data_IF_270214144698
#
_entry.id   IF_270214144698
#
_cell.length_a   1.000
_cell.length_b   1.000
_cell.length_c   1.000
_cell.angle_alpha   90.00
_cell.angle_beta   90.00
_cell.angle_gamma   90.00
#
_symmetry.space_group_name_H-M   'P 1'
#
loop_
_entity.id
_entity.type
_entity.pdbx_description
1 polymer ?
#
# COMPACT_ATOMS: atom_id res chain seq x y z
N UNK A 1 4.63 9.81 12.78
CA UNK A 1 3.82 9.08 12.88
C UNK A 1 2.78 8.82 13.83
N UNK A 2 3.18 8.51 15.12
CA UNK A 2 2.54 8.59 16.48
C UNK A 2 2.09 9.93 16.75
N UNK A 3 2.51 10.95 16.34
CA UNK A 3 1.91 12.85 16.59
C UNK A 3 1.00 13.07 15.92
N UNK A 4 0.85 12.67 14.33
CA UNK A 4 -0.24 12.94 13.66
C UNK A 4 -0.42 11.92 12.70
N UNK A 5 -1.24 11.20 12.10
CA UNK A 5 -1.63 10.44 11.12
C UNK A 5 -1.35 11.62 9.74
N UNK A 6 -2.38 12.40 9.95
CA UNK A 6 -2.27 13.59 9.13
C UNK A 6 -1.14 14.38 8.22
N UNK A 7 -0.25 14.13 9.28
CA UNK A 7 1.36 14.86 8.76
C UNK A 7 2.18 13.73 8.36
N UNK A 8 2.06 12.32 8.43
CA UNK A 8 2.06 11.49 7.62
C UNK A 8 1.70 10.83 6.38
N UNK A 9 0.47 11.41 6.03
CA UNK A 9 -0.38 10.85 5.36
C UNK A 9 0.45 12.27 3.99
N UNK A 10 0.50 13.34 4.28
CA UNK A 10 1.00 14.66 3.61
C UNK A 10 2.31 14.28 3.26
N UNK A 11 3.29 14.49 4.56
CA UNK A 11 5.07 13.65 4.28
C UNK A 11 4.75 12.43 2.60
N UNK A 12 4.08 11.60 2.77
CA UNK A 12 3.86 10.27 2.02
C UNK A 12 3.30 10.69 0.80
N UNK A 13 2.18 11.77 0.76
CA UNK A 13 1.75 12.25 -0.62
C UNK A 13 2.70 12.76 -1.41
N UNK A 14 3.67 13.85 -0.60
CA UNK A 14 4.78 14.53 -1.03
C UNK A 14 5.84 14.12 -1.75
N UNK A 15 6.21 13.17 -0.77
CA UNK A 15 7.84 12.49 -0.92
C UNK A 15 7.59 11.04 -1.02
N UNK A 16 6.89 10.34 -1.08
CA UNK A 16 6.89 8.57 -1.56
C UNK A 16 5.92 8.21 -2.58
N UNK A 17 5.13 9.25 -3.45
CA UNK A 17 4.36 9.11 -4.35
C UNK A 17 4.14 10.64 -5.18
N UNK A 18 4.03 11.65 -5.06
CA UNK A 18 4.78 13.17 -5.36
C UNK A 18 5.63 13.13 -6.85
N UNK A 19 5.65 14.55 -7.22
CA UNK A 19 6.62 14.67 -8.32
C UNK A 19 8.45 13.96 -7.54
N UNK A 20 8.39 14.08 -6.39
CA UNK A 20 10.13 13.88 -5.97
C UNK A 20 10.24 12.07 -6.81
N UNK A 21 9.25 11.00 -6.46
CA UNK A 21 9.96 10.15 -6.63
C UNK A 21 9.48 9.41 -8.13
N UNK A 22 8.65 10.14 -8.96
CA UNK A 22 8.38 9.37 -10.44
C UNK A 22 9.77 10.03 -11.10
N UNK A 23 10.23 11.23 -10.96
CA UNK A 23 11.07 11.74 -11.05
C UNK A 23 12.21 11.34 -10.79
N UNK A 24 12.71 10.51 -9.51
CA UNK A 24 13.76 10.17 -9.44
C UNK A 24 14.04 8.71 -9.96
N UNK A 25 13.16 8.21 -10.53
CA UNK A 25 13.16 6.76 -10.73
C UNK A 25 12.99 6.80 -12.57
N UNK A 26 12.19 7.57 -13.01
CA UNK A 26 12.06 7.67 -14.39
C UNK A 26 12.69 9.10 -15.00
N UNK A 27 12.60 9.96 -14.44
CA UNK A 27 13.00 11.71 -15.07
C UNK A 27 14.46 11.31 -15.57
N UNK A 28 14.30 12.45 -16.62
CA UNK A 28 15.76 12.43 -17.32
C UNK A 28 16.60 13.24 -16.13
N UNK A 29 18.20 13.42 -16.02
CA UNK A 29 19.14 14.04 -15.06
C UNK A 29 18.67 15.86 -15.01
N UNK A 30 18.16 16.14 -16.47
CA UNK A 30 17.52 17.52 -16.21
C UNK A 30 16.19 18.21 -15.97
N UNK A 31 15.59 16.83 -15.48
CA UNK A 31 14.21 16.99 -14.69
C UNK A 31 14.43 16.95 -13.46
N UNK A 32 15.34 16.21 -13.19
CA UNK A 32 15.99 15.92 -11.64
C UNK A 32 16.64 17.00 -11.14
N UNK A 33 17.66 17.90 -11.84
CA UNK A 33 18.11 19.10 -11.48
C UNK A 33 16.71 20.24 -11.31
N UNK A 34 16.30 20.24 -12.15
CA UNK A 34 14.68 21.03 -12.20
C UNK A 34 13.75 20.82 -11.23
N UNK A 35 13.46 19.97 -10.96
CA UNK A 35 12.44 19.64 -9.82
C UNK A 35 12.36 19.49 -8.45
N UNK A 36 13.59 18.63 -8.46
CA UNK A 36 14.04 17.51 -7.32
C UNK A 36 14.23 18.66 -5.87
N UNK A 37 15.22 19.48 -6.32
CA UNK A 37 15.66 21.08 -5.53
C UNK A 37 14.16 21.63 -5.29
N UNK A 38 13.50 21.81 -5.86
CA UNK A 38 12.67 22.97 -5.32
C UNK A 38 11.33 21.98 -4.14
N UNK A 39 11.05 20.62 -4.96
CA UNK A 39 10.43 19.61 -3.57
C UNK A 39 11.43 19.32 -2.21
N UNK A 40 12.34 19.79 -2.25
CA UNK A 40 13.53 19.67 -1.14
C UNK A 40 13.16 20.90 -0.65
N UNK A 41 13.12 22.31 -0.66
CA UNK A 41 12.96 22.91 -0.33
C UNK A 41 11.39 24.23 0.40
N UNK A 42 10.53 23.41 -0.80
CA UNK A 42 9.77 24.81 -0.33
C UNK A 42 8.41 23.75 -1.53
N UNK A 43 8.21 23.78 -2.40
CA UNK A 43 7.54 22.94 -2.93
C UNK A 43 7.01 21.99 -2.77
N UNK A 44 5.76 22.17 -2.15
CA UNK A 44 4.51 21.05 -2.38
C UNK A 44 4.23 20.43 -3.67
N UNK A 45 4.17 18.64 -3.41
CA UNK A 45 3.57 18.07 -4.97
C UNK A 45 2.75 17.01 -4.29
N UNK A 46 1.92 16.84 -5.85
CA UNK A 46 0.61 16.20 -5.80
C UNK A 46 0.18 15.05 -6.49
N UNK A 47 -0.12 13.82 -6.67
CA UNK A 47 0.09 13.14 -7.38
C UNK A 47 -1.72 13.32 -7.74
N UNK A 48 -1.90 12.64 -9.24
CA UNK A 48 -3.15 13.26 -9.81
C UNK A 48 -2.93 11.60 -10.72
N UNK A 49 -3.77 10.76 -10.19
CA UNK A 49 -4.05 9.61 -10.96
C UNK A 49 -5.89 9.48 -10.71
N UNK A 50 -6.30 9.64 -9.89
CA UNK A 50 -7.72 9.11 -9.82
C UNK A 50 -8.81 10.20 -10.17
N UNK A 51 -9.39 9.69 -10.86
CA UNK A 51 -10.78 10.38 -11.36
C UNK A 51 -12.66 9.98 -10.80
N UNK A 52 -13.19 10.85 -11.47
CA UNK A 52 -14.66 10.46 -10.71
C UNK A 52 -14.83 9.20 -11.31
N UNK A 53 -15.03 8.21 -12.37
CA UNK A 53 -15.49 7.26 -12.52
C UNK A 53 -14.05 6.44 -12.55
N UNK A 54 -13.51 6.91 -12.04
CA UNK A 54 -11.63 6.01 -12.00
C UNK A 54 -11.27 5.83 -11.27
N UNK A 55 -11.20 4.71 -10.33
CA UNK A 55 -10.71 4.80 -8.52
C UNK A 55 -9.53 3.13 -9.25
N UNK A 56 -10.33 2.09 -8.69
CA UNK A 56 -9.56 0.76 -8.46
C UNK A 56 -8.82 0.42 -10.23
N UNK A 57 -9.29 0.85 -11.02
CA UNK A 57 -8.94 0.51 -12.37
C UNK A 57 -8.32 1.85 -13.10
N UNK A 58 -7.15 2.54 -13.13
CA UNK A 58 -6.79 3.11 -13.32
C UNK A 58 -6.46 3.21 -14.88
N UNK A 59 -6.75 1.90 -15.68
CA UNK A 59 -6.36 1.93 -16.90
C UNK A 59 -7.15 2.40 -17.98
N UNK A 60 -8.30 2.59 -17.27
CA UNK A 60 -9.16 3.19 -18.07
C UNK A 60 -9.76 5.10 -17.92
N UNK A 61 -9.33 5.84 -17.09
CA UNK A 61 -8.51 7.06 -17.01
C UNK A 61 -9.00 7.41 -18.45
N UNK A 62 -9.86 9.17 -18.14
CA UNK A 62 -10.56 9.87 -19.27
C UNK A 62 -9.77 11.09 -19.58
N UNK A 63 -8.89 11.73 -18.30
CA UNK A 63 -7.84 12.74 -18.75
C UNK A 63 -7.26 12.21 -20.24
N UNK A 64 -7.61 13.46 -20.77
CA UNK A 64 -6.95 13.39 -22.38
C UNK A 64 -5.41 15.02 -22.33
N UNK A 65 -4.10 14.10 -22.92
CA UNK A 65 -2.73 15.01 -23.36
C UNK A 65 -3.00 15.14 -24.68
N UNK A 66 -3.36 16.31 -25.77
CA UNK A 66 -3.22 15.74 -27.09
C UNK A 66 -1.99 16.77 -27.30
N UNK A 67 -1.03 15.97 -28.12
CA UNK A 67 0.26 16.80 -28.67
C UNK A 67 -0.51 17.98 -29.66
N UNK A 68 0.54 19.00 -29.21
CA UNK A 68 0.18 19.90 -30.27
C UNK A 68 1.36 19.99 -31.97
N UNK A 69 0.68 20.56 -32.80
CA UNK A 69 1.25 20.06 -34.32
C UNK A 69 2.60 20.50 -34.16
N UNK A 70 3.17 21.27 -33.75
CA UNK A 70 4.71 21.73 -33.57
C UNK A 70 5.24 20.44 -32.85
N UNK A 71 4.67 19.61 -31.65
CA UNK A 71 5.76 18.96 -31.00
C UNK A 71 5.78 19.10 -29.41
N UNK A 72 5.57 20.72 -29.13
CA UNK A 72 6.65 21.41 -28.17
C UNK A 72 5.98 21.22 -27.38
N UNK A 73 4.90 20.91 -27.01
CA UNK A 73 3.48 20.88 -25.72
C UNK A 73 2.70 19.67 -25.90
N UNK A 74 1.96 19.17 -24.80
CA UNK A 74 0.57 18.57 -24.63
C UNK A 74 -0.15 19.32 -23.70
N UNK A 75 -1.67 19.65 -24.58
CA UNK A 75 -2.43 19.97 -24.14
C UNK A 75 -3.55 19.61 -23.10
N UNK A 76 -3.53 19.34 -22.04
CA UNK A 76 -4.32 18.82 -21.06
C UNK A 76 -5.79 19.19 -20.72
N UNK A 77 -6.70 18.09 -20.73
CA UNK A 77 -8.22 18.23 -20.63
C UNK A 77 -8.73 17.29 -19.63
N UNK A 78 -9.36 17.48 -18.73
CA UNK A 78 -9.80 16.47 -17.60
C UNK A 78 -10.19 16.63 -16.37
N UNK A 79 -11.02 15.61 -15.81
CA UNK A 79 -11.09 16.21 -14.23
C UNK A 79 -10.25 15.16 -13.26
N UNK A 80 -9.86 15.64 -12.43
CA UNK A 80 -8.94 14.59 -11.00
C UNK A 80 -9.45 14.71 -9.60
N UNK A 81 -9.89 13.53 -9.06
CA UNK A 81 -10.52 13.57 -7.36
C UNK A 81 -9.85 12.82 -6.60
N UNK A 82 -10.14 13.04 -5.51
CA UNK A 82 -9.36 12.69 -4.36
C UNK A 82 -7.65 13.27 -4.17
N UNK A 83 -7.48 14.39 -5.07
CA UNK A 83 -5.83 14.80 -5.01
C UNK A 83 -5.65 14.96 -3.84
N UNK A 84 -4.86 14.64 -2.95
CA UNK A 84 -3.85 15.16 -1.54
C UNK A 84 -3.24 15.61 -1.89
N UNK A 85 -2.93 16.99 -1.19
CA UNK A 85 -2.21 18.32 -1.50
C UNK A 85 -2.48 18.82 -3.06
N UNK A 86 -3.36 18.37 -3.68
CA UNK A 86 -3.86 18.81 -4.51
C UNK A 86 -4.42 20.68 -4.83
N UNK A 87 -4.88 20.69 -3.70
CA UNK A 87 -5.44 22.34 -3.39
C UNK A 87 -4.39 23.57 -3.03
N UNK A 88 -3.20 22.41 -2.74
CA UNK A 88 -2.37 23.58 -2.38
C UNK A 88 -0.47 23.39 -2.62
N UNK A 89 -0.92 22.12 -4.12
CA UNK A 89 0.16 21.93 -4.51
C UNK A 89 0.74 23.08 -5.34
N UNK A 90 2.41 23.11 -5.83
CA UNK A 90 2.88 23.56 -6.87
C UNK A 90 3.62 22.85 -7.77
N UNK A 91 4.01 21.78 -7.67
CA UNK A 91 3.87 20.59 -8.48
C UNK A 91 3.06 19.61 -8.60
N UNK A 92 2.76 19.24 -9.49
CA UNK A 92 1.73 18.38 -9.82
C UNK A 92 1.60 17.03 -11.23
N UNK A 93 2.16 16.15 -10.12
CA UNK A 93 2.32 14.56 -11.15
C UNK A 93 1.19 14.25 -11.76
N UNK A 94 0.20 14.26 -13.25
CA UNK A 94 -0.21 14.11 -13.89
C UNK A 94 -0.39 13.17 -15.20
N UNK A 95 -1.35 11.75 -14.64
CA UNK A 95 -1.42 10.87 -15.60
C UNK A 95 -2.56 11.39 -16.58
N UNK A 96 -1.99 11.24 -17.49
CA UNK A 96 -3.15 11.70 -19.13
C UNK A 96 -3.09 10.29 -20.13
N UNK A 97 -4.12 10.53 -20.48
CA UNK A 97 -4.00 9.76 -21.93
C UNK A 97 -4.08 10.38 -22.97
N UNK A 98 -2.38 9.80 -23.72
CA UNK A 98 -1.97 10.66 -25.10
C UNK A 98 -2.78 9.85 -26.31
N UNK A 99 -3.73 10.86 -27.40
CA UNK A 99 -4.09 9.84 -28.27
C UNK A 99 -3.37 8.96 -29.56
N UNK A 100 -3.43 8.08 -29.53
CA UNK A 100 -2.88 7.80 -30.57
C UNK A 100 -3.29 8.02 -31.82
N UNK A 101 -1.76 8.55 -32.49
CA UNK A 101 -2.01 9.53 -33.99
C UNK A 101 -0.79 9.47 -34.45
N UNK A 102 -0.54 9.91 -36.06
CA UNK A 102 1.13 9.94 -36.48
C UNK A 102 2.11 11.25 -35.42
N UNK A 103 3.08 10.03 -35.04
CA UNK A 103 4.30 9.78 -34.70
C UNK A 103 3.94 9.62 -32.88
N UNK A 104 2.52 9.15 -32.87
CA UNK A 104 2.36 8.73 -31.04
C UNK A 104 1.92 7.65 -31.18
N UNK A 105 2.69 7.35 -30.38
CA UNK A 105 1.85 5.45 -29.88
C UNK A 105 0.69 5.64 -29.02
N UNK A 106 0.48 6.48 -28.72
CA UNK A 106 -0.66 6.90 -27.18
C UNK A 106 -0.31 6.27 -25.79
N UNK A 107 -1.73 6.33 -25.39
CA UNK A 107 -1.82 5.37 -23.86
C UNK A 107 -1.31 6.40 -22.49
N UNK A 108 -1.20 5.83 -21.59
CA UNK A 108 -1.25 6.62 -20.33
C UNK A 108 0.12 7.24 -20.13
N UNK A 109 0.30 8.45 -20.08
CA UNK A 109 1.66 8.87 -19.78
C UNK A 109 1.68 9.88 -18.82
N UNK A 110 3.29 10.24 -17.76
CA UNK A 110 3.17 10.92 -16.70
C UNK A 110 3.55 12.29 -17.06
N UNK A 111 3.13 13.36 -16.96
CA UNK A 111 3.44 14.39 -16.94
C UNK A 111 3.99 15.42 -15.79
N UNK A 112 5.20 16.23 -15.17
CA UNK A 112 4.98 17.07 -14.47
C UNK A 112 4.21 18.03 -14.75
N UNK A 113 3.62 18.83 -13.84
CA UNK A 113 2.71 20.28 -14.24
C UNK A 113 2.65 21.33 -13.38
N UNK A 114 3.27 22.45 -13.41
CA UNK A 114 3.23 23.53 -12.63
C UNK A 114 1.86 23.86 -11.96
N UNK A 115 1.26 23.77 -10.92
CA UNK A 115 -0.21 24.11 -10.71
C UNK A 115 -0.59 25.21 -10.81
N UNK A 116 -0.01 26.40 -11.30
CA UNK A 116 -0.45 27.86 -11.39
C UNK A 116 -0.71 28.03 -12.88
N UNK A 117 -0.31 27.07 -13.65
CA UNK A 117 -0.53 26.47 -15.13
C UNK A 117 -2.13 27.83 -15.56
N UNK A 118 -2.49 28.41 -16.75
CA UNK A 118 -3.35 29.07 -16.79
C UNK A 118 -4.41 27.57 -17.02
N UNK A 119 -5.63 27.41 -17.01
CA UNK A 119 -6.88 26.18 -16.87
C UNK A 119 -6.43 25.48 -16.39
N UNK A 120 -5.70 25.56 -14.88
CA UNK A 120 -5.90 24.67 -14.17
C UNK A 120 -6.83 25.16 -12.59
N UNK A 121 -7.80 24.66 -12.35
CA UNK A 121 -8.84 25.06 -11.10
C UNK A 121 -9.15 24.28 -10.26
N UNK A 122 -9.32 24.36 -9.16
CA UNK A 122 -9.72 23.56 -7.53
C UNK A 122 -11.07 23.69 -7.27
N UNK A 123 -11.78 22.83 -8.51
CA UNK A 123 -13.43 23.10 -8.34
C UNK A 123 -13.63 22.83 -7.15
N UNK A 124 -13.38 22.13 -6.19
CA UNK A 124 -13.77 21.99 -4.74
C UNK A 124 -12.90 21.49 -3.81
N UNK A 125 -12.79 21.59 -2.09
CA UNK A 125 -11.96 21.36 -1.22
C UNK A 125 -12.86 20.20 -0.46
N UNK A 126 -12.46 18.63 -0.60
CA UNK A 126 -13.30 17.76 0.08
C UNK A 126 -12.92 17.63 1.45
N UNK A 127 -14.32 17.41 2.13
CA UNK A 127 -14.88 17.43 3.81
C UNK A 127 -14.58 15.96 3.69
N UNK A 128 -13.64 15.13 4.68
CA UNK A 128 -13.60 13.54 5.20
C UNK A 128 -14.17 13.56 6.23
N UNK A 129 -14.36 12.28 6.30
CA UNK A 129 -14.34 11.74 7.94
C UNK A 129 -13.29 11.55 8.72
N UNK A 130 -12.40 11.79 8.42
CA UNK A 130 -10.49 11.64 9.00
C UNK A 130 -9.41 12.17 7.98
N UNK A 131 -8.57 12.45 8.69
CA UNK A 131 -7.21 12.84 8.52
C UNK A 131 -7.33 14.84 7.83
N UNK A 132 -8.64 15.28 8.99
CA UNK A 132 -8.70 16.38 8.39
C UNK A 132 -8.22 17.58 8.33
N UNK A 133 -6.70 17.02 8.64
CA UNK A 133 -5.43 18.39 8.38
C UNK A 133 -4.71 18.14 7.52
N UNK A 134 -5.35 17.18 6.08
CA UNK A 134 -4.76 17.11 4.88
C UNK A 134 -5.55 18.14 3.95
N UNK A 135 -4.63 18.89 2.84
CA UNK A 135 -5.79 19.14 1.94
C UNK A 135 -6.34 18.43 0.65
N UNK A 136 -7.30 18.53 0.40
CA UNK A 136 -7.87 17.06 -0.55
C UNK A 136 -8.80 18.02 -1.43
N UNK A 137 -8.90 17.91 -2.62
CA UNK A 137 -9.93 18.43 -3.81
C UNK A 137 -10.46 17.73 -4.92
N UNK A 138 -11.05 18.45 -5.57
CA UNK A 138 -10.84 18.13 -7.49
C UNK A 138 -10.36 19.23 -8.08
N UNK A 139 -9.67 18.61 -9.26
CA UNK A 139 -8.73 19.17 -9.77
C UNK A 139 -9.08 19.34 -11.39
N UNK A 140 -9.61 20.25 -12.21
CA UNK A 140 -10.05 20.71 -13.31
C UNK A 140 -8.76 21.26 -14.11
N UNK A 141 -8.47 20.13 -15.42
CA UNK A 141 -7.69 21.01 -16.09
C UNK A 141 -8.37 21.14 -17.78
N UNK A 142 -8.44 22.10 -17.98
CA UNK A 142 -8.77 23.02 -19.19
C UNK A 142 -8.22 23.90 -20.07
N UNK A 143 -7.83 23.36 -21.50
CA UNK A 143 -6.56 23.99 -22.25
C UNK A 143 -5.29 23.78 -21.81
N UNK A 144 -5.41 22.82 -20.61
CA UNK A 144 -3.75 23.36 -19.93
C UNK A 144 -2.58 22.79 -20.84
N UNK A 145 -2.02 23.80 -21.14
CA UNK A 145 -0.70 23.50 -22.39
C UNK A 145 0.76 23.05 -21.04
N UNK A 146 1.22 22.25 -21.51
CA UNK A 146 2.66 20.99 -20.84
C UNK A 146 3.34 21.44 -21.63
N UNK A 147 4.73 21.76 -21.34
CA UNK A 147 5.98 21.23 -22.10
C UNK A 147 6.04 20.28 -22.73
N UNK A 148 6.62 19.56 -23.57
CA UNK A 148 6.89 18.05 -24.00
C UNK A 148 8.11 17.80 -23.55
N UNK A 149 8.98 18.56 -22.87
CA UNK A 149 10.02 18.35 -21.97
C UNK A 149 9.53 17.77 -20.57
N UNK A 150 8.41 18.29 -20.08
CA UNK A 150 7.91 18.03 -18.86
C UNK A 150 7.21 16.43 -18.93
N UNK A 151 7.47 15.57 -20.05
CA UNK A 151 6.48 14.34 -19.94
C UNK A 151 7.77 13.17 -19.46
N UNK A 152 7.19 12.27 -18.15
CA UNK A 152 8.30 11.46 -17.82
C UNK A 152 8.15 10.38 -17.81
N UNK A 153 9.48 9.80 -18.50
CA UNK A 153 9.52 8.59 -19.13
C UNK A 153 9.56 8.39 -20.24
N UNK A 154 8.59 7.93 -20.81
CA UNK A 154 8.76 7.66 -22.33
C UNK A 154 6.60 7.27 -22.51
N UNK A 155 5.90 8.37 -23.47
CA UNK A 155 5.10 7.75 -23.81
C UNK A 155 4.68 6.60 -23.68
N UNK A 156 3.19 6.51 -23.19
CA UNK A 156 2.32 5.34 -22.81
C UNK A 156 2.70 4.53 -21.59
N UNK A 157 4.02 5.00 -20.96
CA UNK A 157 4.57 4.33 -19.60
C UNK A 157 3.99 4.95 -18.37
N UNK A 158 2.64 5.82 -18.50
CA UNK A 158 2.68 6.45 -17.64
C UNK A 158 2.14 5.48 -16.48
N UNK A 159 1.17 4.25 -16.92
CA UNK A 159 0.82 3.22 -15.92
C UNK A 159 1.55 2.14 -15.33
N UNK A 160 2.98 2.46 -15.71
CA UNK A 160 4.02 1.41 -15.74
C UNK A 160 4.53 2.37 -14.49
N UNK A 161 4.46 3.88 -14.68
CA UNK A 161 5.35 4.73 -13.57
C UNK A 161 4.59 4.70 -12.23
N UNK A 162 3.34 5.27 -12.65
CA UNK A 162 1.88 5.39 -11.13
C UNK A 162 2.08 3.98 -10.43
N UNK A 163 1.92 2.98 -10.88
CA UNK A 163 1.95 1.84 -9.84
C UNK A 163 3.18 1.23 -9.36
N UNK A 164 4.63 1.52 -10.15
CA UNK A 164 6.37 1.51 -9.61
C UNK A 164 6.18 2.93 -8.34
N UNK A 165 5.61 3.93 -8.97
CA UNK A 165 5.39 5.05 -7.50
C UNK A 165 4.69 4.64 -6.45
N UNK A 166 3.72 4.07 -6.61
CA UNK A 166 2.70 3.44 -5.57
C UNK A 166 3.31 2.40 -4.74
N UNK A 167 4.35 1.87 -5.13
CA UNK A 167 4.93 0.60 -4.46
C UNK A 167 5.80 1.50 -3.17
N UNK A 168 6.44 2.83 -2.94
CA UNK A 168 6.99 3.25 -2.17
C UNK A 168 6.04 4.33 -1.05
N UNK A 169 4.57 4.36 -1.67
CA UNK A 169 3.87 4.51 -0.70
C UNK A 169 3.57 3.87 0.32
N UNK A 170 3.09 2.50 -0.16
CA UNK A 170 2.56 0.69 0.46
C UNK A 170 3.94 1.13 1.41
N UNK A 171 5.23 1.43 1.27
CA UNK A 171 5.66 0.91 2.75
C UNK A 171 6.01 2.36 3.45
N UNK A 172 5.45 3.84 3.24
CA UNK A 172 5.47 4.74 4.04
C UNK A 172 4.22 3.99 4.96
N UNK A 173 3.03 3.81 4.52
CA UNK A 173 2.04 3.60 5.27
C UNK A 173 1.82 2.46 6.36
N UNK A 174 2.71 1.33 6.81
CA UNK A 174 3.02 0.59 7.23
C UNK A 174 3.49 1.35 8.99
N UNK A 175 5.09 2.40 8.40
CA UNK A 175 4.78 2.93 9.41
C UNK A 175 4.74 4.23 10.56
N UNK A 176 3.30 4.52 9.47
CA UNK A 176 2.32 4.88 10.13
C UNK A 176 1.25 4.13 11.29
N UNK A 177 1.35 3.75 10.64
CA UNK A 177 0.33 2.20 10.99
C UNK A 177 1.02 2.05 12.81
N UNK A 178 2.22 1.19 12.22
CA UNK A 178 2.91 1.19 13.70
C UNK A 178 3.11 2.36 14.76
N UNK A 179 3.60 3.22 14.15
CA UNK A 179 3.47 4.53 15.44
C UNK A 179 2.37 4.82 15.50
N UNK A 180 1.07 5.26 15.11
CA UNK A 180 -0.43 5.14 15.69
C UNK A 180 -0.29 4.20 16.71
N UNK A 181 -0.11 2.37 16.50
CA UNK A 181 0.02 1.60 17.18
C UNK A 181 0.39 1.48 18.39
N UNK A 182 1.81 2.09 18.85
CA UNK A 182 2.39 2.61 19.74
C UNK A 182 1.84 3.58 20.71
N UNK A 183 1.12 4.64 20.36
CA UNK A 183 0.63 5.64 20.58
C UNK A 183 -0.78 5.29 21.54
N UNK A 184 -1.69 4.54 21.00
CA UNK A 184 -2.76 3.65 21.09
C UNK A 184 -2.38 2.53 22.43
N UNK A 185 -1.44 2.04 22.08
CA UNK A 185 -1.15 1.01 23.44
C UNK A 185 -0.60 1.67 24.33
N UNK A 186 0.12 3.28 24.32
CA UNK A 186 0.42 3.96 25.65
C UNK A 186 -1.13 4.70 26.09
N UNK A 187 -1.70 5.09 25.74
CA UNK A 187 -2.87 5.81 25.95
C UNK A 187 -4.06 4.71 26.55
N UNK A 188 -3.82 3.25 26.30
CA UNK A 188 -4.73 2.09 26.37
C UNK A 188 -4.18 1.70 27.97
N UNK A 189 -2.68 1.74 28.27
CA UNK A 189 -1.76 1.29 29.44
C UNK A 189 -2.42 2.56 30.80
N UNK A 190 -1.82 3.57 30.15
CA UNK A 190 -2.01 4.81 31.36
C UNK A 190 -3.81 4.57 31.29
N UNK A 191 -4.51 4.64 30.93
CA UNK A 191 -6.26 5.03 30.97
C UNK A 191 -6.92 3.64 31.58
N UNK A 192 -6.05 2.23 31.33
CA UNK A 192 -6.40 1.07 32.29
C UNK A 192 -5.93 1.05 33.87
N UNK A 193 -4.56 1.73 33.68
CA UNK A 193 -3.87 1.81 35.41
C UNK A 193 -5.08 2.45 36.14
N UNK A 194 -5.33 3.82 35.48
CA UNK A 194 -5.78 4.77 36.05
C UNK A 194 -7.18 4.94 36.93
N UNK A 195 -8.11 4.54 35.75
CA UNK A 195 -9.60 4.08 36.08
C UNK A 195 -10.12 2.97 36.89
N UNK A 196 -10.34 3.37 37.53
CA UNK A 196 -11.00 1.98 38.69
C UNK A 196 -12.59 2.20 38.62
N UNK A 197 -12.96 0.48 38.00
CA UNK A 197 -14.47 0.09 38.35
C UNK A 197 -14.13 -0.98 38.87
N UNK A 198 -15.32 -1.27 39.81
CA UNK A 198 -15.60 -2.73 40.83
C UNK A 198 -14.55 -2.43 41.51
N UNK A 199 -13.57 -1.65 42.23
CA UNK A 199 -12.92 -2.01 43.27
C UNK A 199 -11.59 -1.93 42.44
N UNK A 200 -11.17 -1.79 41.23
CA UNK A 200 -10.15 -1.82 40.93
C UNK A 200 -9.41 -1.47 39.42
N UNK A 201 -8.32 -1.39 39.31
CA UNK A 201 -8.35 -1.09 37.75
C UNK A 201 -8.79 -1.40 36.72
N UNK A 202 -8.81 -1.15 35.58
CA UNK A 202 -9.62 -1.39 34.28
C UNK A 202 -9.21 -2.91 33.47
N UNK A 203 -7.84 -2.30 33.83
CA UNK A 203 -6.71 -3.35 33.51
C UNK A 203 -6.30 -4.64 33.86
N UNK A 204 -7.09 -5.04 35.54
CA UNK A 204 -6.88 -5.48 35.64
C UNK A 204 -8.13 -6.88 35.77
N UNK A 205 -9.59 -6.41 34.62
CA UNK A 205 -10.12 -7.12 34.49
C UNK A 205 -9.55 -8.00 33.20
N UNK A 206 -9.62 -8.95 32.89
CA UNK A 206 -9.53 -10.40 31.93
C UNK A 206 -9.93 -9.59 30.58
N UNK A 207 -11.03 -9.38 30.53
CA UNK A 207 -11.35 -8.97 29.02
C UNK A 207 -10.86 -7.58 28.56
N UNK A 208 -10.48 -6.56 29.49
CA UNK A 208 -9.76 -5.25 29.45
C UNK A 208 -8.14 -5.83 28.78
N UNK A 209 -7.61 -6.90 29.81
CA UNK A 209 -6.38 -7.10 30.04
C UNK A 209 -6.42 -7.96 28.51
N UNK A 210 -7.17 -8.55 27.63
CA UNK A 210 -6.85 -9.32 26.68
C UNK A 210 -6.64 -8.56 25.47
N UNK A 211 -7.71 -7.29 25.96
CA UNK A 211 -7.43 -6.03 24.66
C UNK A 211 -6.19 -5.64 24.50
N UNK A 212 -5.66 -4.88 25.38
CA UNK A 212 -4.39 -4.80 25.80
C UNK A 212 -3.53 -5.48 25.20
N UNK A 213 -3.44 -6.49 25.61
CA UNK A 213 -2.83 -7.92 25.39
C UNK A 213 -2.49 -7.97 23.67
N UNK A 214 -3.47 -7.70 22.93
CA UNK A 214 -3.40 -7.85 21.16
C UNK A 214 -2.91 -6.93 20.93
N UNK A 215 -3.67 -5.03 21.68
CA UNK A 215 -2.97 -3.86 21.05
C UNK A 215 -1.66 -3.88 21.06
N UNK A 216 -0.83 -4.61 22.09
CA UNK A 216 0.51 -4.65 22.39
C UNK A 216 1.40 -5.54 21.45
N UNK A 217 0.80 -6.81 21.06
CA UNK A 217 1.52 -8.37 20.38
C UNK A 217 1.38 -7.27 18.62
N UNK A 218 -0.34 -6.69 18.20
CA UNK A 218 -0.74 -6.15 17.12
C UNK A 218 0.70 -5.23 16.72
N UNK A 219 0.70 -4.31 17.81
CA UNK A 219 1.86 -3.10 17.75
C UNK A 219 3.27 -3.35 17.61
N UNK A 220 3.97 -4.72 18.18
CA UNK A 220 4.91 -5.15 17.99
C UNK A 220 5.36 -6.11 16.40
N UNK A 221 3.92 -6.37 15.95
CA UNK A 221 4.24 -7.47 14.74
C UNK A 221 4.48 -6.06 13.66
N UNK A 222 3.43 -5.10 13.87
CA UNK A 222 3.80 -3.97 13.29
C UNK A 222 4.69 -3.03 12.88
N UNK A 223 5.48 -3.16 14.00
CA UNK A 223 7.07 -2.58 13.76
C UNK A 223 7.99 -3.66 12.94
N UNK A 224 7.66 -5.13 13.39
CA UNK A 224 8.58 -5.78 12.96
C UNK A 224 8.18 -5.97 10.91
N UNK A 225 7.55 -5.67 10.78
CA UNK A 225 6.89 -6.06 9.65
C UNK A 225 7.17 -4.53 8.63
N UNK A 226 7.05 -3.40 9.57
CA UNK A 226 7.93 -2.46 8.75
C UNK A 226 9.28 -2.39 9.07
N UNK A 227 10.40 -2.51 9.74
CA UNK A 227 11.44 -2.99 9.61
C UNK A 227 11.98 -3.87 8.57
N UNK A 228 11.79 -4.94 8.76
CA UNK A 228 11.70 -6.15 7.99
C UNK A 228 11.94 -5.38 6.28
N UNK A 229 10.31 -5.11 5.85
CA UNK A 229 9.80 -4.78 4.97
C UNK A 229 10.84 -3.33 4.06
N UNK A 230 11.12 -2.43 5.20
CA UNK A 230 12.43 -1.72 5.00
C UNK A 230 13.39 -2.08 4.68
N UNK A 231 13.89 -2.86 5.31
CA UNK A 231 15.35 -3.25 5.26
C UNK A 231 15.39 -4.58 3.72
N UNK A 232 14.52 -5.16 3.47
CA UNK A 232 14.40 -5.42 2.15
C UNK A 232 14.46 -4.70 0.99
N UNK A 233 13.51 -3.54 1.15
CA UNK A 233 13.99 -2.41 -0.25
C UNK A 233 15.26 -1.73 0.25
N UNK A 234 15.65 -1.95 1.16
CA UNK A 234 16.81 -0.57 1.00
C UNK A 234 18.38 -2.26 0.22
N UNK A 235 18.02 -3.01 0.37
CA UNK A 235 19.11 -4.07 0.40
C UNK A 235 18.90 -3.94 -1.44
N UNK A 236 18.00 -4.04 -1.77
CA UNK A 236 17.99 -3.83 -3.38
C UNK A 236 18.39 -5.54 -4.25
N UNK A 237 18.09 -6.41 -3.46
CA UNK A 237 18.42 -7.26 -3.61
C UNK A 237 17.28 -8.37 -4.54
N UNK A 238 15.65 -8.09 -4.00
CA UNK A 238 14.87 -8.72 -4.54
C UNK A 238 13.83 -7.76 -5.18
N UNK A 239 13.05 -7.83 -5.88
CA UNK A 239 11.69 -7.35 -6.13
C UNK A 239 10.73 -7.63 -4.96
N UNK A 240 10.31 -6.48 -4.05
CA UNK A 240 9.89 -6.25 -3.15
C UNK A 240 8.30 -6.14 -2.94
N UNK A 241 7.69 -6.13 -4.44
CA UNK A 241 6.29 -5.61 -4.75
C UNK A 241 5.15 -6.48 -3.59
N UNK A 242 5.25 -7.96 -3.33
CA UNK A 242 4.91 -8.50 -2.81
C UNK A 242 4.69 -8.12 -1.47
N UNK A 243 6.14 -7.83 -1.01
CA UNK A 243 6.15 -7.69 0.56
C UNK A 243 6.12 -6.38 0.91
N UNK A 244 5.82 -5.15 -0.06
CA UNK A 244 5.58 -4.05 0.12
C UNK A 244 3.89 -3.85 0.11
N UNK A 245 3.47 -4.92 -0.34
CA UNK A 245 2.15 -5.18 -0.43
C UNK A 245 1.24 -5.68 0.79
N UNK A 246 2.00 -6.84 0.73
CA UNK A 246 1.76 -7.49 2.36
C UNK A 246 2.08 -6.85 3.67
N UNK A 247 2.67 -6.03 3.80
CA UNK A 247 2.50 -5.22 4.68
C UNK A 247 1.81 -4.17 4.97
N UNK A 248 1.56 -3.64 3.89
CA UNK A 248 0.49 -2.36 3.29
C UNK A 248 -0.61 -3.16 3.62
N UNK A 249 -1.13 -3.87 3.70
CA UNK A 249 -2.78 -4.72 4.04
C UNK A 249 -2.65 -5.07 5.19
N UNK A 250 -1.52 -5.83 5.65
CA UNK A 250 -1.58 -5.96 7.08
C UNK A 250 -1.83 -4.83 8.18
N UNK A 251 -0.84 -4.03 7.67
CA UNK A 251 -0.56 -2.79 8.59
C UNK A 251 -1.75 -2.27 9.03
N UNK A 252 -2.27 -1.62 7.63
CA UNK A 252 -3.88 -1.05 7.61
C UNK A 252 -5.37 -1.86 8.03
N UNK A 253 -4.80 -3.05 7.94
CA UNK A 253 -6.37 -3.60 8.74
C UNK A 253 -5.97 -3.83 10.40
N UNK A 254 -4.86 -4.43 10.68
CA UNK A 254 -4.35 -4.33 12.28
C UNK A 254 -4.57 -2.71 13.17
N UNK A 255 -4.07 -2.32 12.20
CA UNK A 255 -4.20 -0.71 12.94
C UNK A 255 -5.23 0.03 13.23
N UNK A 256 -6.52 -0.48 12.24
CA UNK A 256 -7.84 0.18 12.25
C UNK A 256 -8.31 -0.62 14.01
N UNK A 257 -8.09 -1.57 13.69
CA UNK A 257 -8.58 -2.83 14.86
C UNK A 257 -8.22 -2.05 16.30
N UNK A 258 -6.61 -2.04 16.50
CA UNK A 258 -5.76 -1.42 17.69
C UNK A 258 -6.57 -0.17 17.97
N UNK A 259 -6.68 1.17 16.55
CA UNK A 259 -7.55 2.05 16.85
C UNK A 259 -8.88 1.96 17.89
N UNK A 260 -9.87 0.76 17.11
CA UNK A 260 -11.26 0.50 17.51
C UNK A 260 -11.26 -0.26 19.09
N UNK A 261 -10.37 -0.76 19.70
CA UNK A 261 -9.92 -1.28 20.88
C UNK A 261 -9.56 -0.48 21.78
N UNK A 262 -8.52 0.42 21.22
CA UNK A 262 -8.66 2.07 22.17
C UNK A 262 -10.19 2.56 22.23
N UNK A 263 -10.73 2.95 21.59
CA UNK A 263 -12.28 3.57 21.68
C UNK A 263 -12.68 2.69 22.77
N UNK A 264 -13.14 1.48 22.43
CA UNK A 264 -13.76 0.34 23.21
C UNK A 264 -13.13 0.47 24.89
N UNK A 265 -11.46 0.26 24.99
CA UNK A 265 -10.72 0.34 26.54
C UNK A 265 -11.44 1.47 26.84
N UNK A 266 -11.36 2.91 26.56
CA UNK A 266 -11.85 4.16 26.64
C UNK A 266 -13.31 4.36 27.21
N UNK A 267 -13.91 3.88 26.38
CA UNK A 267 -15.72 3.85 26.93
C UNK A 267 -16.29 5.12 26.18
N UNK A 268 -16.88 5.51 26.98
CA UNK A 268 -18.04 6.50 26.50
C UNK A 268 -16.28 7.90 26.00
N UNK A 269 -15.29 8.01 26.92
CA UNK A 269 -14.56 9.25 26.91
C UNK A 269 -13.55 8.67 25.26
N UNK A 270 -13.64 7.68 24.67
CA UNK A 270 -12.97 6.65 23.64
C UNK A 270 -14.25 7.22 22.27
N UNK A 271 -15.18 7.42 22.26
CA UNK A 271 -16.45 8.00 21.54
C UNK A 271 -16.59 9.57 21.39
N UNK A 272 -16.63 9.93 22.40
CA UNK A 272 -16.27 11.14 22.67
C UNK A 272 -15.16 12.25 21.73
N UNK A 273 -15.16 13.04 21.71
CA UNK A 273 -14.12 13.99 20.82
C UNK A 273 -13.07 14.55 21.88
N UNK A 274 -11.84 15.05 21.57
CA UNK A 274 -10.95 15.50 22.06
C UNK A 274 -11.10 17.01 22.77
N UNK A 275 -12.19 17.56 22.05
CA UNK A 275 -12.72 18.83 22.31
C UNK A 275 -13.12 19.30 23.05
N UNK A 276 -14.93 18.43 23.01
CA UNK A 276 -15.94 17.99 24.11
C UNK A 276 -15.10 17.57 25.23
N UNK A 277 -14.28 16.95 25.64
CA UNK A 277 -13.52 16.37 26.88
C UNK A 277 -12.52 17.32 27.57
N UNK A 278 -12.08 17.98 26.33
CA UNK A 278 -10.96 19.03 27.33
C UNK A 278 -12.08 20.33 27.41
N UNK A 279 -13.33 20.72 26.75
CA UNK A 279 -13.93 21.75 27.44
C UNK A 279 -14.72 21.59 28.84
N UNK A 280 -14.81 20.58 29.27
CA UNK A 280 -15.12 19.97 30.44
C UNK A 280 -13.71 19.60 31.72
N UNK A 281 -12.75 20.21 31.21
CA UNK A 281 -11.35 19.87 32.03
C UNK A 281 -10.98 18.56 31.92
N UNK A 282 -11.51 17.59 31.20
CA UNK A 282 -10.95 16.55 31.16
C UNK A 282 -9.32 16.58 29.88
N UNK A 283 -8.61 15.54 30.23
CA UNK A 283 -7.71 15.27 29.04
C UNK A 283 -7.92 15.34 27.66
N UNK A 284 -8.06 15.91 26.74
CA UNK A 284 -8.57 15.66 25.29
C UNK A 284 -7.80 14.35 24.74
N UNK A 285 -7.95 13.57 24.87
CA UNK A 285 -7.57 12.63 24.04
C UNK A 285 -8.43 11.54 22.81
N UNK A 286 -8.11 12.24 21.94
CA UNK A 286 -8.47 11.88 20.21
C UNK A 286 -8.55 10.34 19.71
N UNK A 287 -8.90 9.75 20.52
CA UNK A 287 -8.99 8.54 20.34
C UNK A 287 -10.05 7.94 18.62
N UNK A 288 -11.33 8.66 18.79
CA UNK A 288 -12.06 8.56 18.09
C UNK A 288 -12.11 8.88 16.69
N UNK A 289 -11.20 10.16 16.53
CA UNK A 289 -10.29 10.52 15.83
C UNK A 289 -9.40 9.96 14.88
N UNK A 290 -8.44 8.99 16.01
CA UNK A 290 -7.55 8.19 15.26
C UNK A 290 -8.33 6.80 14.67
N UNK A 291 -9.35 6.98 15.23
CA UNK A 291 -10.23 5.76 14.17
C UNK A 291 -10.51 5.92 13.04
N UNK A 292 -11.41 7.04 13.01
CA UNK A 292 -11.82 7.76 11.48
C UNK A 292 -10.63 8.30 10.72
N UNK A 293 -9.07 8.64 11.30
CA UNK A 293 -8.27 8.76 10.50
C UNK A 293 -7.40 7.16 9.75
N UNK A 294 -7.12 6.48 10.38
CA UNK A 294 -7.13 4.97 9.96
C UNK A 294 -7.96 4.46 8.76
N UNK A 295 -9.42 4.55 8.66
CA UNK A 295 -10.19 4.24 8.24
C UNK A 295 -9.83 4.13 6.67
N UNK A 296 -8.89 5.05 6.35
CA UNK A 296 -9.11 5.47 4.91
C UNK A 296 -7.76 4.46 4.59
N UNK A 297 -7.28 4.12 5.46
CA UNK A 297 -5.76 2.97 5.04
C UNK A 297 -6.31 2.38 4.16
N UNK A 298 -7.72 1.13 4.40
CA UNK A 298 -7.97 0.55 3.84
C UNK A 298 -9.12 0.71 2.69
N UNK A 299 -8.84 1.78 2.17
CA UNK A 299 -9.33 2.40 1.09
C UNK A 299 -8.26 2.70 -0.43
N UNK A 300 -7.48 3.90 0.16
CA UNK A 300 -6.47 4.04 -0.42
C UNK A 300 -5.39 3.27 -0.80
N UNK A 301 -4.76 4.13 -1.88
CA UNK A 301 -3.50 3.12 -2.44
C UNK A 301 -3.62 1.74 -2.49
N UNK A 302 -4.81 1.08 -2.96
CA UNK A 302 -5.13 0.16 -3.41
C UNK A 302 -6.04 -0.73 -2.27
N UNK A 303 -7.40 -0.29 -2.17
CA UNK A 303 -8.48 -0.86 -1.68
C UNK A 303 -7.66 -2.06 -0.86
N UNK A 304 -8.31 -2.97 0.52
CA UNK A 304 -7.98 -3.93 1.21
C UNK A 304 -8.52 -5.29 -0.19
N UNK A 305 -9.28 -5.06 -1.01
CA UNK A 305 -10.37 -5.93 -1.80
C UNK A 305 -8.90 -6.10 -2.90
N UNK A 306 -8.66 -4.99 -3.45
CA UNK A 306 -7.66 -4.81 -4.46
C UNK A 306 -6.25 -5.34 -4.27
N UNK A 307 -5.94 -4.79 -3.21
CA UNK A 307 -4.84 -5.69 -2.25
C UNK A 307 -4.95 -6.91 -2.31
N UNK A 308 -5.94 -7.77 -2.18
CA UNK A 308 -5.95 -9.12 -2.10
C UNK A 308 -5.55 -9.73 -3.78
N UNK A 309 -6.26 -8.94 -4.73
CA UNK A 309 -5.92 -9.55 -6.43
C UNK A 309 -4.73 -8.84 -6.38
N UNK A 310 -4.16 -8.01 -6.31
CA UNK A 310 -2.44 -7.52 -6.87
C UNK A 310 -1.80 -8.28 -6.59
N UNK A 311 -1.62 -9.06 -4.76
CA UNK A 311 -0.90 -9.92 -4.11
C UNK A 311 -1.20 -11.66 -5.09
N UNK A 312 -2.11 -11.40 -4.94
CA UNK A 312 -2.68 -13.04 -5.59
C UNK A 312 -2.43 -13.18 -6.86
N UNK A 313 -2.38 -12.52 -7.77
CA UNK A 313 -2.10 -11.77 -8.97
C UNK A 313 -0.26 -12.46 -9.14
N UNK A 314 0.41 -11.49 -8.27
CA UNK A 314 2.05 -11.66 -8.17
C UNK A 314 2.49 -12.50 -7.93
N UNK A 315 1.58 -13.33 -6.60
CA UNK A 315 2.24 -14.81 -6.58
C UNK A 315 1.78 -15.89 -7.56
N UNK A 316 1.19 -16.07 -8.89
CA UNK A 316 0.99 -16.52 -9.82
C UNK A 316 1.87 -16.34 -11.02
N UNK A 317 2.83 -15.30 -11.09
CA UNK A 317 2.76 -14.62 -12.06
C UNK A 317 4.37 -15.94 -12.70
N UNK A 318 4.76 -16.16 -11.72
CA UNK A 318 6.06 -17.07 -11.87
C UNK A 318 5.48 -18.19 -12.80
N UNK A 319 4.08 -19.21 -12.05
CA UNK A 319 3.43 -20.01 -12.79
C UNK A 319 2.73 -19.85 -14.12
N UNK A 320 2.35 -18.16 -14.39
CA UNK A 320 1.66 -17.72 -15.87
C UNK A 320 2.73 -18.11 -16.73
N UNK A 321 4.11 -17.23 -16.33
CA UNK A 321 4.73 -17.58 -17.36
C UNK A 321 5.82 -18.30 -17.78
N UNK A 322 5.40 -19.31 -16.82
CA UNK A 322 6.04 -20.97 -16.98
C UNK A 322 5.30 -21.64 -17.87
N UNK A 323 3.88 -21.61 -17.66
CA UNK A 323 2.57 -22.64 -17.81
C UNK A 323 1.65 -21.63 -19.11
N UNK A 324 1.85 -20.49 -18.89
CA UNK A 324 0.83 -19.68 -19.81
C UNK A 324 0.58 -20.21 -21.34
N UNK A 325 1.51 -20.34 -21.71
CA UNK A 325 1.75 -20.97 -23.40
C UNK A 325 0.94 -22.21 -23.33
N UNK A 326 0.48 -22.67 -22.76
CA UNK A 326 -0.13 -24.36 -22.81
C UNK A 326 -1.17 -23.85 -22.52
N UNK A 327 -1.94 -23.03 -22.26
CA UNK A 327 -3.26 -22.37 -22.07
C UNK A 327 -3.64 -21.07 -23.01
N UNK A 328 -3.10 -20.55 -23.43
CA UNK A 328 -3.26 -19.29 -24.69
C UNK A 328 -3.58 -20.23 -25.99
N UNK A 329 -4.72 -19.61 -26.44
CA UNK A 329 -5.57 -20.42 -27.36
C UNK A 329 -5.46 -20.53 -29.02
N UNK A 330 -4.34 -18.99 -29.00
CA UNK A 330 -3.39 -18.55 -30.19
C UNK A 330 -2.23 -19.47 -30.54
N UNK A 331 -1.51 -19.60 -29.32
CA UNK A 331 -0.16 -20.52 -29.31
C UNK A 331 -0.34 -21.38 -30.50
N UNK A 332 0.82 -21.82 -31.42
CA UNK A 332 0.66 -23.07 -32.36
C UNK A 332 1.24 -24.14 -31.28
N UNK A 333 1.44 -25.35 -32.21
CA UNK A 333 1.80 -26.21 -31.76
C UNK A 333 3.68 -26.55 -31.31
N UNK A 334 3.72 -25.63 -31.51
CA UNK A 334 5.35 -25.84 -31.52
C UNK A 334 5.81 -25.47 -30.24
N UNK A 335 5.04 -23.94 -30.04
CA UNK A 335 5.07 -22.84 -28.89
C UNK A 335 4.52 -23.78 -27.86
N UNK A 336 3.12 -24.41 -27.42
CA UNK A 336 2.61 -25.11 -26.87
C UNK A 336 3.47 -26.30 -26.44
N UNK A 337 4.33 -27.40 -27.16
CA UNK A 337 5.49 -27.82 -27.13
C UNK A 337 6.48 -27.49 -26.25
N UNK A 338 7.19 -25.99 -26.32
CA UNK A 338 8.23 -25.81 -25.44
C UNK A 338 7.71 -25.36 -24.45
N UNK A 339 6.13 -24.69 -24.22
CA UNK A 339 5.83 -24.48 -22.65
C UNK A 339 5.35 -25.68 -22.12
N UNK A 340 4.97 -26.83 -22.73
CA UNK A 340 5.05 -28.29 -21.80
C UNK A 340 6.12 -28.23 -21.31
N UNK A 341 7.21 -28.38 -22.09
CA UNK A 341 9.18 -28.68 -21.88
C UNK A 341 9.11 -27.81 -20.81
N UNK A 342 8.98 -26.41 -20.76
CA UNK A 342 8.95 -25.52 -19.86
C UNK A 342 8.50 -25.64 -18.41
N UNK A 343 7.28 -26.58 -18.46
CA UNK A 343 6.68 -26.55 -17.08
C UNK A 343 6.78 -27.48 -16.45
N UNK A 344 6.76 -28.67 -17.71
CA UNK A 344 7.63 -30.08 -16.81
C UNK A 344 8.44 -29.78 -15.97
N UNK A 345 9.79 -29.29 -16.67
CA UNK A 345 11.03 -29.09 -15.96
C UNK A 345 10.87 -28.12 -14.55
N UNK A 346 10.10 -26.86 -14.95
CA UNK A 346 9.46 -26.13 -13.54
C UNK A 346 9.01 -26.74 -12.62
N UNK A 347 7.75 -27.65 -12.36
CA UNK A 347 7.02 -28.52 -11.54
C UNK A 347 7.31 -29.56 -11.00
N UNK A 348 8.50 -30.46 -11.59
CA UNK A 348 9.18 -31.48 -11.49
C UNK A 348 10.40 -31.39 -10.37
N UNK A 349 10.73 -29.98 -10.21
CA UNK A 349 11.31 -29.36 -9.03
C UNK A 349 10.46 -28.50 -8.44
N UNK A 350 9.69 -27.69 -8.66
CA UNK A 350 8.72 -27.12 -7.59
C UNK A 350 7.91 -28.03 -6.72
N UNK A 351 7.12 -28.96 -7.45
CA UNK A 351 5.90 -29.81 -6.34
C UNK A 351 6.85 -30.49 -5.23
N UNK A 352 7.81 -31.47 -5.52
CA UNK A 352 8.51 -32.40 -4.27
C UNK A 352 8.90 -31.15 -3.29
N UNK A 353 9.25 -30.07 -3.13
CA UNK A 353 9.46 -29.01 -2.11
C UNK A 353 8.48 -29.03 -1.09
N UNK A 354 6.72 -29.09 -1.83
CA UNK A 354 5.66 -28.61 -1.17
C UNK A 354 5.42 -29.55 -0.48
N UNK A 355 5.82 -31.07 -0.50
CA UNK A 355 5.85 -31.73 0.06
C UNK A 355 6.28 -32.13 1.90
N UNK A 356 7.34 -31.59 1.93
CA UNK A 356 8.41 -32.28 2.32
C UNK A 356 9.16 -30.79 2.74
N UNK A 357 9.67 -30.14 4.15
CA UNK A 357 10.63 -29.60 4.02
C UNK A 357 11.07 -28.99 5.86
N UNK A 358 11.59 -28.35 5.62
CA UNK A 358 12.41 -27.74 7.10
C UNK A 358 11.60 -28.00 8.28
N UNK A 359 10.27 -27.20 8.00
CA UNK A 359 9.43 -26.74 9.30
C UNK A 359 8.99 -28.02 9.60
N UNK A 360 9.00 -29.58 8.98
CA UNK A 360 8.57 -30.28 9.56
C UNK A 360 9.86 -31.19 10.56
N UNK A 361 11.08 -31.00 10.43
CA UNK A 361 12.14 -31.40 11.02
C UNK A 361 12.06 -30.54 12.68
N UNK A 362 12.41 -31.16 13.80
CA UNK A 362 11.98 -30.77 14.82
C UNK A 362 12.98 -29.46 15.83
N UNK A 363 14.05 -30.08 14.87
CA UNK A 363 15.32 -29.35 15.16
C UNK A 363 15.75 -28.26 14.02
N UNK A 364 14.65 -28.02 13.19
CA UNK A 364 15.22 -26.79 12.14
C UNK A 364 14.49 -25.49 12.91
N UNK A 365 15.11 -24.77 12.47
CA UNK A 365 15.44 -23.19 12.86
C UNK A 365 15.82 -23.04 14.68
N UNK A 366 16.78 -24.40 14.97
CA UNK A 366 17.24 -23.79 16.59
C UNK A 366 17.87 -23.03 17.10
N UNK A 367 18.53 -22.08 16.08
CA UNK A 367 18.83 -20.85 16.28
C UNK A 367 18.05 -19.87 16.62
N UNK A 368 16.87 -20.08 16.56
CA UNK A 368 15.97 -18.87 16.90
C UNK A 368 15.16 -19.48 18.71
N UNK A 369 16.09 -20.86 19.37
CA UNK A 369 15.43 -20.93 20.44
C UNK A 369 13.86 -20.81 20.77
N UNK A 370 13.05 -20.49 21.74
CA UNK A 370 11.86 -20.70 21.97
C UNK A 370 10.88 -20.13 20.37
N UNK A 371 11.91 -19.46 19.71
CA UNK A 371 10.71 -18.98 18.40
C UNK A 371 10.57 -20.07 17.29
N UNK A 372 12.10 -20.98 17.65
CA UNK A 372 11.88 -22.40 16.40
C UNK A 372 10.40 -22.71 16.14
N UNK A 373 9.58 -23.08 17.17
CA UNK A 373 8.09 -23.43 16.38
C UNK A 373 7.30 -22.84 15.50
N UNK A 374 7.03 -21.62 15.87
CA UNK A 374 6.85 -20.34 15.19
C UNK A 374 7.25 -20.83 13.43
N UNK A 375 8.51 -20.48 13.44
CA UNK A 375 8.78 -20.34 12.31
C UNK A 375 8.57 -21.60 11.32
N UNK A 376 8.95 -22.94 12.36
CA UNK A 376 8.42 -23.94 11.65
C UNK A 376 6.96 -24.14 11.58
N UNK A 377 6.12 -23.32 11.99
CA UNK A 377 4.61 -23.73 11.86
C UNK A 377 4.75 -22.62 10.16
N UNK A 378 4.98 -21.47 10.12
CA UNK A 378 5.24 -20.76 9.36
C UNK A 378 5.81 -21.24 7.81
N UNK A 379 6.87 -21.89 7.83
CA UNK A 379 7.16 -23.10 7.11
C UNK A 379 6.58 -24.08 6.13
N UNK A 380 5.37 -24.40 7.15
CA UNK A 380 4.43 -25.64 6.57
C UNK A 380 3.32 -25.22 6.37
N UNK A 381 2.39 -23.82 6.44
CA UNK A 381 1.50 -23.31 6.26
C UNK A 381 1.97 -22.48 4.54
N UNK A 382 3.19 -21.87 4.48
CA UNK A 382 3.59 -21.30 3.17
C UNK A 382 3.31 -22.47 2.25
N UNK A 383 3.86 -23.48 2.93
CA UNK A 383 3.85 -24.75 1.46
C UNK A 383 2.39 -25.19 1.32
N UNK A 384 1.51 -25.26 2.47
CA UNK A 384 0.12 -25.67 2.29
C UNK A 384 -0.49 -24.41 1.54
N UNK A 385 0.02 -23.10 1.70
CA UNK A 385 -0.56 -22.04 0.61
C UNK A 385 -0.51 -21.89 -0.33
N UNK A 386 0.69 -22.44 -0.54
CA UNK A 386 1.64 -22.99 -1.94
C UNK A 386 0.34 -23.77 -2.93
N UNK A 387 0.56 -25.05 -2.62
CA UNK A 387 -0.63 -26.31 -2.55
C UNK A 387 -2.20 -26.24 -2.98
N UNK A 388 -2.52 -25.11 -2.35
CA UNK A 388 -3.84 -24.16 -2.11
C UNK A 388 -3.76 -23.54 -3.29
N UNK A 389 -3.14 -23.02 -3.34
CA UNK A 389 -2.85 -21.64 -4.46
C UNK A 389 -2.83 -22.62 -5.75
N UNK A 390 -1.94 -23.57 -6.08
CA UNK A 390 -1.79 -24.81 -7.05
C UNK A 390 -3.31 -25.50 -7.58
N UNK A 391 -3.67 -26.05 -6.55
CA UNK A 391 -5.39 -26.31 -6.42
C UNK A 391 -6.02 -25.67 -7.53
N UNK A 392 -5.95 -24.19 -6.49
CA UNK A 392 -7.24 -23.07 -7.08
C UNK A 392 -6.93 -23.24 -8.86
N UNK A 393 -5.85 -22.79 -9.01
CA UNK A 393 -4.89 -22.66 -10.64
C UNK A 393 -5.85 -23.43 -11.68
N UNK A 394 -5.14 -25.11 -11.03
CA UNK A 394 -5.35 -26.25 -11.70
C UNK A 394 -6.84 -27.00 -11.90
N UNK A 395 -7.76 -26.17 -10.65
CA UNK A 395 -9.14 -26.61 -10.92
C UNK A 395 -9.87 -25.56 -11.79
N UNK A 396 -9.39 -24.19 -11.70
CA UNK A 396 -10.45 -23.19 -12.03
C UNK A 396 -9.70 -22.26 -13.77
N UNK A 397 -8.40 -22.48 -13.23
CA UNK A 397 -7.93 -21.86 -14.72
C UNK A 397 -8.09 -20.55 -14.57
N UNK A 398 -8.51 -20.18 -16.31
CA UNK A 398 -8.81 -18.53 -16.34
C UNK A 398 -10.26 -18.12 -15.23
N UNK A 399 -10.91 -19.37 -15.07
CA UNK A 399 -11.86 -18.50 -14.01
C UNK A 399 -11.15 -18.29 -12.54
N UNK A 400 -10.18 -18.42 -12.24
CA UNK A 400 -9.80 -18.08 -10.77
C UNK A 400 -9.78 -16.69 -10.52
N UNK A 401 -9.69 -15.59 -11.26
CA UNK A 401 -9.61 -14.32 -11.00
C UNK A 401 -10.93 -13.85 -10.93
N UNK A 402 -12.17 -14.34 -11.08
CA UNK A 402 -13.80 -14.38 -10.59
C UNK A 402 -13.28 -15.16 -8.76
N UNK A 403 -12.96 -16.08 -8.43
CA UNK A 403 -12.78 -16.77 -6.95
C UNK A 403 -12.10 -15.79 -6.24
N UNK A 404 -12.59 -14.10 -5.90
CA UNK A 404 -12.21 -13.54 -5.42
C UNK A 404 -12.00 -14.01 -3.54
N UNK A 405 -13.13 -14.23 -3.23
CA UNK A 405 -13.49 -14.64 -1.82
C UNK A 405 -12.23 -15.91 -1.14
N UNK A 406 -11.51 -17.18 -2.40
CA UNK A 406 -10.99 -17.91 -2.86
C UNK A 406 -9.14 -16.64 -2.77
N UNK A 407 -9.28 -16.28 -2.95
CA UNK A 407 -7.79 -15.18 -3.20
C UNK A 407 -7.54 -14.61 -2.18
N UNK A 408 -8.84 -13.47 -1.66
CA UNK A 408 -8.66 -12.86 -0.18
C UNK A 408 -8.04 -13.99 0.73
N UNK A 409 -9.01 -15.23 1.22
CA UNK A 409 -8.03 -15.87 2.11
C UNK A 409 -6.77 -16.34 2.07
N UNK A 410 -6.49 -16.68 0.79
CA UNK A 410 -5.06 -16.91 0.95
C UNK A 410 -3.91 -15.91 0.60
N UNK A 411 -4.32 -15.04 0.62
CA UNK A 411 -3.63 -13.77 0.96
C UNK A 411 -3.28 -13.04 2.42
N UNK A 412 -4.51 -13.49 3.34
CA UNK A 412 -4.62 -12.96 4.47
C UNK A 412 -3.78 -14.10 5.45
N UNK A 413 -3.88 -15.09 4.99
CA UNK A 413 -2.68 -16.14 5.44
C UNK A 413 -1.64 -16.06 5.02
N UNK A 414 -1.22 -15.51 3.84
CA UNK A 414 -0.17 -15.03 3.98
C UNK A 414 0.38 -13.57 4.25
N UNK A 415 -0.27 -13.12 4.81
CA UNK A 415 -0.25 -11.46 5.34
C UNK A 415 0.31 -11.86 6.97
N UNK A 416 -0.15 -12.87 7.56
CA UNK A 416 -0.39 -13.28 8.83
C UNK A 416 0.93 -14.30 8.95
N UNK A 417 1.30 -15.28 8.13
CA UNK A 417 2.21 -16.06 7.89
C UNK A 417 3.57 -14.66 7.74
N UNK A 418 3.46 -14.05 6.89
CA UNK A 418 4.58 -12.72 6.93
C UNK A 418 4.84 -12.14 8.12
N UNK A 419 4.00 -11.63 8.72
CA UNK A 419 3.88 -10.98 10.07
C UNK A 419 4.77 -12.08 11.34
N UNK A 420 4.05 -12.81 11.15
CA UNK A 420 4.53 -13.92 12.19
C UNK A 420 6.17 -14.21 12.07
N UNK A 421 6.41 -14.19 10.66
CA UNK A 421 8.16 -14.48 10.69
C UNK A 421 9.22 -12.50 10.74
N UNK A 422 7.98 -11.81 10.50
CA UNK A 422 8.88 -10.68 10.70
C UNK A 422 9.18 -10.65 12.38
N UNK A 423 8.04 -10.56 12.95
CA UNK A 423 7.89 -10.85 14.46
C UNK A 423 9.17 -12.03 15.00
N UNK A 424 9.13 -12.92 14.70
CA UNK A 424 10.45 -13.69 15.07
C UNK A 424 11.83 -13.37 14.72
N UNK A 425 11.81 -12.55 13.60
CA UNK A 425 13.18 -12.34 12.85
C UNK A 425 13.43 -11.24 14.15
N UNK A 426 12.20 -10.01 14.75
CA UNK A 426 12.84 -9.06 14.95
C UNK A 426 13.01 -8.79 16.85
N UNK A 427 12.43 -10.52 17.03
CA UNK A 427 12.21 -10.46 18.41
C UNK A 427 13.84 -11.33 18.64
N UNK A 428 14.28 -12.04 17.79
CA UNK A 428 15.85 -12.59 17.94
C UNK A 428 16.45 -11.62 17.26
N UNK A 429 16.57 -10.43 16.74
CA UNK A 429 17.55 -9.17 17.03
C UNK A 429 17.29 -8.34 17.77
N UNK A 430 16.35 -8.23 19.03
CA UNK A 430 16.97 -7.99 19.85
C UNK A 430 16.88 -8.80 21.41
N UNK A 431 17.05 -10.06 20.94
CA UNK A 431 17.97 -10.36 22.01
C UNK A 431 19.44 -10.69 21.68
N UNK A 432 20.06 -10.55 20.64
CA UNK A 432 21.37 -10.32 20.40
C UNK A 432 22.01 -8.75 20.57
#
# INVERSE_FOLDING_TARGET
>A
GSASPAISVLLSAHQSIGVPQPIKLFGTEEQKRRFLPRCARSDISAFLLTEPDVGSDPARLGTVAAPTEDGSAYVLNGVKLWTTNGVVADLLVVMARVPESQGHKGGITAFVVEADSEGITVENRNSFMGLRGIENGVTRFHDVRVPAENLIGAEGAGLKIALTTLNTGRLSLPAMCAGTGKWCLKVAREWSSQRIQWGRPIGEHEAVAAKIAFVAATTFALEAVVELSGQMADEDRNDVRIEAALAKLYATEMAWLVADDLVQIRGGRGYETAASLAARGERGVPAEQILRDLRIGRIFEGSTEIMHLLIARDAVDTHLRVAGGLIDPNADLSAKAKAARRAIGFYARWLPPLAVGKGQIPSAYGEFGSLAPHLRFVERHSRELARSMFYGMSRWRGKMERKQGFLGRIVDIGAELFAMTAACVRAEMLRA
#
